data_IF_368551603695
#
_entry.id   IF_368551603695
#
_cell.length_a   1.000
_cell.length_b   1.000
_cell.length_c   1.000
_cell.angle_alpha   90.00
_cell.angle_beta   90.00
_cell.angle_gamma   90.00
#
_symmetry.space_group_name_H-M   'P 1'
#
loop_
_entity.id
_entity.type
_entity.pdbx_description
1 polymer ?
#
# COMPACT_ATOMS: atom_id res chain seq x y z
N UNK A 1 -76.12 36.03 -42.94
CA UNK A 1 -76.48 36.48 -41.42
C UNK A 1 -75.19 35.87 -40.36
N UNK A 2 -75.66 36.33 -39.31
CA UNK A 2 -74.42 36.01 -38.05
C UNK A 2 -73.46 35.14 -38.52
N UNK A 3 -72.29 35.26 -37.92
CA UNK A 3 -71.62 36.19 -36.59
C UNK A 3 -70.80 35.39 -36.06
N UNK A 4 -69.50 36.21 -35.69
CA UNK A 4 -68.16 36.14 -34.65
C UNK A 4 -67.11 35.18 -34.68
N UNK A 5 -66.10 35.05 -34.27
CA UNK A 5 -65.22 36.13 -33.83
C UNK A 5 -63.57 36.17 -34.23
N UNK A 6 -62.75 36.72 -34.07
CA UNK A 6 -61.55 36.70 -34.69
C UNK A 6 -60.79 35.80 -33.51
N UNK A 7 -59.85 35.11 -34.64
CA UNK A 7 -58.31 34.84 -33.67
C UNK A 7 -57.11 35.66 -34.17
N UNK A 8 -56.54 36.20 -33.19
CA UNK A 8 -55.39 36.59 -33.35
C UNK A 8 -54.29 35.85 -33.50
N UNK A 9 -52.60 36.61 -33.99
CA UNK A 9 -51.80 35.76 -34.46
C UNK A 9 -51.14 35.79 -32.89
N UNK A 10 -50.32 33.98 -32.69
CA UNK A 10 -49.04 34.26 -31.78
C UNK A 10 -48.17 34.00 -32.68
N UNK A 11 -47.29 34.78 -33.03
CA UNK A 11 -45.80 34.83 -32.80
C UNK A 11 -44.88 33.88 -32.28
N UNK A 12 -44.22 32.43 -32.83
CA UNK A 12 -43.75 31.95 -32.11
C UNK A 12 -42.27 32.34 -32.12
N UNK A 13 -41.87 32.70 -30.87
CA UNK A 13 -40.79 32.73 -30.74
C UNK A 13 -39.66 32.08 -30.43
N UNK A 14 -38.60 31.73 -31.49
CA UNK A 14 -38.03 29.92 -31.39
C UNK A 14 -36.85 30.74 -30.33
N UNK A 15 -36.97 30.23 -28.92
CA UNK A 15 -36.10 30.66 -28.27
C UNK A 15 -34.72 29.48 -28.45
N UNK A 16 -33.41 29.68 -29.18
CA UNK A 16 -32.59 28.67 -29.14
C UNK A 16 -31.92 29.06 -27.86
N UNK A 17 -32.37 27.63 -26.88
CA UNK A 17 -31.21 27.14 -25.38
C UNK A 17 -29.62 27.04 -25.94
N UNK A 18 -29.05 27.81 -26.26
CA UNK A 18 -27.03 27.67 -26.17
C UNK A 18 -26.78 26.43 -25.11
N UNK A 19 -26.86 25.29 -24.66
CA UNK A 19 -26.03 24.60 -23.92
C UNK A 19 -24.42 25.00 -23.67
N UNK A 20 -24.54 25.88 -22.75
CA UNK A 20 -23.03 25.76 -22.01
C UNK A 20 -22.28 24.82 -21.26
N UNK A 21 -22.17 24.17 -22.41
CA UNK A 21 -20.98 22.60 -21.84
C UNK A 21 -20.01 23.41 -20.93
N UNK A 22 -20.15 23.01 -19.60
CA UNK A 22 -18.90 23.45 -18.61
C UNK A 22 -18.39 22.81 -18.42
N UNK A 23 -17.40 22.20 -19.06
CA UNK A 23 -16.68 20.84 -18.98
C UNK A 23 -16.03 21.55 -17.74
N UNK A 24 -16.46 20.83 -16.76
CA UNK A 24 -15.59 20.90 -14.93
C UNK A 24 -14.52 19.90 -15.32
N UNK A 25 -13.28 20.18 -15.58
CA UNK A 25 -12.35 19.51 -15.39
C UNK A 25 -11.84 18.74 -13.92
N UNK A 26 -12.64 17.81 -13.73
CA UNK A 26 -12.04 17.61 -12.18
C UNK A 26 -10.71 17.41 -12.18
N UNK A 27 -10.13 18.32 -11.27
CA UNK A 27 -8.98 18.45 -10.67
C UNK A 27 -8.11 17.24 -9.92
N UNK A 28 -8.15 16.39 -10.65
CA UNK A 28 -7.10 15.10 -9.86
C UNK A 28 -6.55 15.85 -8.60
N UNK A 29 -6.96 15.81 -7.90
CA UNK A 29 -5.78 16.31 -6.41
C UNK A 29 -4.73 15.78 -6.87
N UNK A 30 -3.87 15.71 -5.96
CA UNK A 30 -2.91 15.84 -5.76
C UNK A 30 -2.98 15.17 -4.51
N UNK A 31 -2.25 13.46 -4.43
CA UNK A 31 -2.22 12.55 -3.63
C UNK A 31 -1.44 13.01 -2.76
N UNK A 32 -1.73 13.00 -1.43
CA UNK A 32 -1.29 13.81 0.09
C UNK A 32 -1.25 12.79 0.77
N UNK A 33 -0.20 12.56 1.59
CA UNK A 33 0.78 11.81 2.62
C UNK A 33 0.91 12.49 3.94
N UNK A 34 -0.09 12.21 5.10
CA UNK A 34 -0.30 12.53 6.18
C UNK A 34 -0.06 11.85 7.83
N UNK A 35 -0.07 12.39 9.01
CA UNK A 35 -0.13 11.34 9.95
C UNK A 35 -1.62 11.43 10.23
N UNK A 36 -1.99 10.29 11.30
CA UNK A 36 -3.42 10.30 12.11
C UNK A 36 -3.13 9.28 12.98
N UNK A 37 -2.47 10.30 14.19
CA UNK A 37 -2.32 9.35 15.35
C UNK A 37 -1.05 8.85 15.12
N UNK A 38 -0.92 7.00 15.34
CA UNK A 38 -0.28 6.32 14.95
C UNK A 38 -0.30 5.67 13.63
N UNK A 39 -0.91 6.32 12.72
CA UNK A 39 -0.89 5.53 11.21
C UNK A 39 -0.55 7.07 10.68
N UNK A 40 0.01 6.43 9.23
CA UNK A 40 -0.04 7.09 8.30
C UNK A 40 -1.84 7.38 7.29
N UNK A 41 -2.04 8.26 6.66
CA UNK A 41 -2.99 8.79 5.78
C UNK A 41 -3.04 9.10 4.49
N UNK A 42 -3.29 8.51 3.30
CA UNK A 42 -3.40 9.08 2.20
C UNK A 42 -4.66 9.89 2.19
N UNK A 43 -4.12 10.22 1.03
CA UNK A 43 -5.73 11.62 1.10
C UNK A 43 -6.63 11.73 2.11
N UNK A 44 -6.05 11.74 3.30
CA UNK A 44 -6.65 11.79 4.79
C UNK A 44 -7.36 10.37 5.13
N UNK A 45 -7.18 9.54 4.88
CA UNK A 45 -7.98 8.21 5.22
C UNK A 45 -6.39 7.58 5.44
N UNK A 46 -6.68 7.30 7.28
CA UNK A 46 -5.71 6.64 7.70
C UNK A 46 -5.48 4.57 6.54
N UNK A 47 -4.16 4.41 6.43
CA UNK A 47 -4.10 3.16 5.62
C UNK A 47 -2.84 2.63 6.43
N UNK A 48 -2.60 1.26 6.37
CA UNK A 48 -1.73 0.83 6.23
C UNK A 48 -1.16 0.62 5.07
N UNK A 49 0.48 1.22 4.74
CA UNK A 49 1.06 1.21 3.58
C UNK A 49 2.37 -0.07 3.61
N UNK A 50 1.89 -0.42 2.50
CA UNK A 50 2.75 -1.72 1.56
C UNK A 50 4.24 -0.66 0.73
N UNK A 51 5.56 -1.09 1.46
CA UNK A 51 6.33 -0.58 0.11
C UNK A 51 7.39 -1.44 -0.16
N UNK A 52 8.19 -1.55 -1.24
CA UNK A 52 9.04 -2.03 -1.96
C UNK A 52 10.30 -1.16 -1.77
N UNK A 53 11.59 -1.88 -2.14
CA UNK A 53 12.96 -1.79 -2.30
C UNK A 53 12.83 -0.97 -4.03
N UNK A 54 13.57 0.09 -3.81
CA UNK A 54 13.47 0.47 -5.15
C UNK A 54 14.73 1.24 -4.98
N UNK A 55 15.62 0.72 -4.27
CA UNK A 55 16.94 1.70 -3.88
C UNK A 55 17.76 2.27 -5.20
N UNK A 56 17.78 1.81 -6.27
CA UNK A 56 18.75 2.56 -7.39
C UNK A 56 17.62 3.06 -8.49
N UNK A 57 16.78 3.50 -7.58
CA UNK A 57 15.76 4.51 -8.41
C UNK A 57 16.14 5.46 -9.95
N UNK A 58 17.04 5.57 -9.31
CA UNK A 58 18.46 7.28 -10.13
C UNK A 58 18.76 6.37 -10.95
N UNK A 59 19.10 5.28 -11.04
CA UNK A 59 20.06 4.18 -12.29
C UNK A 59 19.15 3.62 -13.13
N UNK A 60 17.69 3.80 -12.88
CA UNK A 60 17.11 2.94 -13.43
C UNK A 60 16.52 3.32 -14.74
N UNK A 61 16.72 2.22 -16.20
CA UNK A 61 16.32 2.24 -17.06
C UNK A 61 14.75 2.69 -17.08
N UNK A 62 13.91 2.22 -16.54
CA UNK A 62 12.16 2.53 -17.02
C UNK A 62 10.95 2.50 -15.84
N UNK A 63 11.83 3.94 -15.60
CA UNK A 63 11.34 4.12 -14.46
C UNK A 63 9.84 4.10 -14.02
N UNK A 64 8.85 4.30 -15.10
CA UNK A 64 7.71 5.12 -15.50
C UNK A 64 6.63 3.18 -15.91
N UNK A 65 7.17 2.55 -16.33
CA UNK A 65 7.41 1.01 -16.16
C UNK A 65 7.42 0.19 -15.10
N UNK A 66 8.23 0.16 -14.07
CA UNK A 66 8.64 -0.11 -13.04
C UNK A 66 7.71 0.40 -11.60
N UNK A 67 7.31 1.53 -11.86
CA UNK A 67 6.34 2.25 -11.27
C UNK A 67 4.79 1.63 -11.06
N UNK A 68 4.70 1.36 -12.54
CA UNK A 68 2.62 1.16 -13.21
C UNK A 68 2.98 -0.24 -12.44
N UNK A 69 4.30 -1.24 -12.74
CA UNK A 69 4.16 -2.38 -12.06
C UNK A 69 4.09 -2.54 -10.74
N UNK A 70 4.60 -1.87 -10.09
CA UNK A 70 4.70 -1.37 -9.05
C UNK A 70 3.20 -1.53 -8.04
N UNK A 71 2.79 -0.19 -8.38
CA UNK A 71 1.10 -0.21 -8.36
C UNK A 71 0.17 -1.38 -8.68
N UNK A 72 0.29 -1.43 -9.92
CA UNK A 72 -0.64 -2.93 -10.03
C UNK A 72 -0.01 -3.88 -9.39
N UNK A 73 0.68 -4.06 -8.58
CA UNK A 73 0.81 -5.67 -7.76
C UNK A 73 0.44 -4.84 -6.08
N UNK A 74 -0.12 -3.92 -6.01
CA UNK A 74 -0.90 -3.45 -4.75
C UNK A 74 0.24 -3.00 -4.11
N UNK A 75 1.31 -2.26 -4.40
CA UNK A 75 1.82 -1.05 -3.32
C UNK A 75 1.45 0.12 -3.58
N UNK A 76 1.70 0.50 -2.14
CA UNK A 76 1.22 1.89 -1.86
C UNK A 76 2.74 2.60 -2.07
N UNK A 77 3.67 2.59 -2.07
CA UNK A 77 4.90 3.26 -2.11
C UNK A 77 6.50 2.68 -2.37
N UNK A 78 7.25 3.24 -2.87
CA UNK A 78 8.70 2.96 -3.33
C UNK A 78 9.86 3.45 -1.68
N UNK A 79 10.86 3.13 -1.51
CA UNK A 79 11.82 3.24 -1.19
C UNK A 79 13.14 3.58 -2.04
N UNK A 80 13.28 4.87 -2.27
CA UNK A 80 15.06 4.79 -2.89
C UNK A 80 16.19 5.62 -2.12
N UNK A 81 17.07 5.57 -2.85
CA UNK A 81 18.26 5.60 -2.40
C UNK A 81 19.15 6.71 -3.42
N UNK A 82 18.97 8.27 -2.84
CA UNK A 82 19.35 9.34 -4.31
C UNK A 82 20.80 9.53 -4.52
N UNK A 83 21.26 8.49 -3.15
CA UNK A 83 22.75 8.76 -3.12
C UNK A 83 23.49 7.75 -3.45
N UNK A 84 22.87 6.68 -3.86
CA UNK A 84 23.04 5.37 -4.25
C UNK A 84 24.16 5.16 -5.34
N UNK A 85 25.56 4.91 -5.41
CA UNK A 85 26.29 4.53 -7.01
C UNK A 85 25.97 3.87 -8.31
N UNK A 86 24.93 2.97 -8.01
CA UNK A 86 24.38 2.52 -9.30
C UNK A 86 23.55 3.78 -9.99
N UNK A 87 23.33 4.48 -9.27
CA UNK A 87 22.89 5.87 -10.37
C UNK A 87 23.69 7.18 -10.42
N UNK A 88 23.16 8.25 -11.06
CA UNK A 88 23.67 9.45 -10.64
C UNK A 88 23.14 10.13 -9.18
N UNK A 89 23.91 10.05 -8.43
CA UNK A 89 24.17 10.39 -6.96
C UNK A 89 23.73 11.86 -6.83
N UNK A 90 22.93 11.96 -5.83
CA UNK A 90 22.55 13.60 -6.13
C UNK A 90 22.82 14.65 -5.32
N UNK A 91 24.21 14.28 -4.59
CA UNK A 91 25.09 15.36 -3.71
C UNK A 91 26.74 15.23 -4.33
N UNK A 92 27.27 16.66 -4.58
CA UNK A 92 28.76 16.54 -4.17
C UNK A 92 29.26 16.33 -2.71
N UNK A 93 30.43 15.99 -2.45
CA UNK A 93 31.08 16.04 -1.36
C UNK A 93 31.32 17.53 -0.68
N UNK A 94 30.81 19.06 -1.23
CA UNK A 94 30.76 19.92 -0.65
C UNK A 94 29.19 20.48 -0.34
N UNK A 95 28.49 19.22 -0.15
CA UNK A 95 26.89 19.57 0.04
C UNK A 95 26.18 19.95 -1.49
N UNK A 96 26.42 20.88 -2.37
CA UNK A 96 25.45 20.91 -3.10
C UNK A 96 25.11 20.06 -3.92
N UNK A 97 23.78 19.90 -4.75
CA UNK A 97 23.33 19.32 -5.32
C UNK A 97 23.56 18.98 -6.83
N UNK A 98 23.79 18.19 -7.61
CA UNK A 98 24.15 17.80 -8.76
C UNK A 98 22.85 17.63 -9.92
N UNK A 99 23.08 19.20 -10.90
CA UNK A 99 21.11 19.34 -11.36
C UNK A 99 21.02 18.05 -12.01
N UNK A 100 21.83 17.38 -12.69
CA UNK A 100 21.60 16.11 -13.60
C UNK A 100 20.32 15.08 -12.59
N UNK A 101 21.59 14.69 -11.42
CA UNK A 101 20.81 14.03 -10.37
C UNK A 101 19.14 14.46 -9.91
N UNK A 102 19.33 15.72 -9.72
CA UNK A 102 18.10 16.80 -9.50
C UNK A 102 16.68 16.25 -10.01
N UNK A 103 17.63 16.88 -11.35
CA UNK A 103 16.49 16.51 -12.48
C UNK A 103 16.06 15.11 -12.58
N UNK A 104 16.99 14.16 -12.15
CA UNK A 104 16.17 12.90 -12.52
C UNK A 104 15.79 12.51 -11.20
N UNK A 105 15.96 12.85 -9.82
CA UNK A 105 14.90 12.64 -8.80
C UNK A 105 13.68 12.79 -9.22
N UNK A 106 13.47 14.73 -9.39
CA UNK A 106 11.97 14.84 -9.91
C UNK A 106 11.45 14.26 -10.58
N UNK A 107 12.15 13.68 -11.89
CA UNK A 107 11.30 12.72 -12.68
C UNK A 107 10.72 11.78 -12.29
N UNK A 108 11.96 10.86 -11.79
CA UNK A 108 11.16 9.54 -10.27
C UNK A 108 9.80 10.32 -9.87
N UNK A 109 10.04 11.35 -8.96
CA UNK A 109 8.86 11.25 -8.09
C UNK A 109 7.34 11.83 -9.00
N UNK A 110 7.89 12.60 -9.96
CA UNK A 110 6.63 13.06 -10.85
C UNK A 110 6.31 11.77 -11.37
N UNK A 111 6.81 10.71 -11.68
CA UNK A 111 6.11 9.38 -11.70
C UNK A 111 5.77 8.57 -11.11
N UNK A 112 6.13 8.53 -9.69
CA UNK A 112 5.67 8.13 -8.56
C UNK A 112 4.34 8.57 -8.45
N UNK A 113 3.62 10.22 -8.61
CA UNK A 113 2.69 11.19 -8.39
C UNK A 113 1.74 10.54 -9.60
N UNK A 114 2.16 10.81 -10.78
CA UNK A 114 1.36 9.85 -11.86
C UNK A 114 0.69 8.41 -11.63
N UNK A 115 1.08 7.56 -10.55
CA UNK A 115 0.68 6.26 -10.52
C UNK A 115 0.65 6.17 -8.85
N UNK A 116 -0.04 7.39 -8.32
CA UNK A 116 0.04 7.67 -7.14
C UNK A 116 0.55 6.72 -5.94
N UNK A 117 2.09 6.46 -5.84
CA UNK A 117 2.81 6.07 -5.26
C UNK A 117 3.54 6.86 -4.10
N UNK A 118 3.63 6.41 -3.00
CA UNK A 118 4.42 6.76 -2.10
C UNK A 118 5.68 7.00 -1.76
N UNK A 119 7.02 7.89 -1.70
CA UNK A 119 8.31 7.84 -2.04
C UNK A 119 8.61 7.56 -0.77
N UNK A 120 9.53 6.98 -0.34
CA UNK A 120 10.41 7.25 0.99
C UNK A 120 11.61 7.41 0.23
N UNK A 121 12.12 9.03 0.43
CA UNK A 121 13.86 9.36 0.14
C UNK A 121 14.52 9.03 1.20
N UNK A 122 15.45 7.83 1.87
CA UNK A 122 16.41 7.56 2.27
C UNK A 122 17.67 7.88 2.05
N UNK A 123 18.39 9.02 2.86
CA UNK A 123 19.72 9.07 2.57
C UNK A 123 20.67 8.37 2.94
N UNK A 124 22.06 8.12 1.84
CA UNK A 124 22.87 7.26 2.41
C UNK A 124 24.03 8.24 2.10
N UNK A 125 24.41 8.94 3.15
CA UNK A 125 25.41 9.73 3.30
C UNK A 125 27.30 9.60 3.10
N UNK A 126 27.29 8.01 3.42
CA UNK A 126 28.28 7.05 3.45
C UNK A 126 28.53 6.25 2.02
N UNK A 127 27.96 6.85 1.05
CA UNK A 127 28.24 6.87 -0.79
C UNK A 127 28.74 7.60 -1.08
N UNK A 128 28.96 9.33 -0.56
CA UNK A 128 29.03 10.20 -1.25
C UNK A 128 30.82 10.08 -0.62
N UNK A 129 31.89 9.97 -1.41
CA UNK A 129 33.30 10.04 -0.66
C UNK A 129 33.64 11.29 -0.78
N UNK A 130 34.40 11.58 1.09
CA UNK A 130 34.35 12.83 1.15
C UNK A 130 33.58 13.77 1.81
N UNK A 131 32.05 13.46 1.60
CA UNK A 131 31.38 13.54 2.54
C UNK A 131 31.52 14.11 3.90
N UNK A 132 30.76 15.48 4.58
CA UNK A 132 30.99 15.64 5.88
C UNK A 132 29.67 15.83 6.70
N UNK A 133 29.16 15.95 7.73
CA UNK A 133 27.61 16.00 8.32
C UNK A 133 27.16 17.00 8.08
N UNK A 134 28.48 18.19 8.66
CA UNK A 134 27.68 19.37 8.08
C UNK A 134 27.50 19.90 6.60
N UNK A 135 28.05 19.11 5.48
CA UNK A 135 27.62 19.29 3.86
C UNK A 135 27.00 18.43 3.57
N UNK A 136 26.48 17.47 3.91
CA UNK A 136 25.38 16.58 4.47
C UNK A 136 24.32 16.94 4.77
N UNK A 137 24.13 17.70 5.71
CA UNK A 137 22.68 18.57 6.31
C UNK A 137 22.90 19.64 5.06
N UNK A 138 23.94 20.35 4.42
CA UNK A 138 23.29 21.57 3.65
C UNK A 138 22.44 20.76 2.51
N UNK A 139 23.12 19.54 1.95
CA UNK A 139 22.19 18.73 1.17
C UNK A 139 21.28 18.77 1.05
N UNK A 140 20.93 17.62 2.43
CA UNK A 140 19.70 17.53 2.55
C UNK A 140 18.77 18.31 2.46
N UNK A 141 19.04 19.32 3.38
CA UNK A 141 18.26 20.78 3.14
C UNK A 141 18.16 21.43 1.58
N UNK A 142 19.06 21.49 1.35
CA UNK A 142 18.69 21.69 -0.28
C UNK A 142 17.55 21.12 -1.34
N UNK A 143 18.04 19.59 -0.63
CA UNK A 143 17.16 18.61 -1.28
C UNK A 143 15.72 18.45 -0.75
N UNK A 144 15.54 19.04 0.35
CA UNK A 144 13.78 19.35 0.99
C UNK A 144 13.50 20.69 0.44
N UNK A 145 14.36 21.69 0.01
CA UNK A 145 13.63 22.52 -1.13
C UNK A 145 13.14 22.39 -2.25
N UNK A 146 13.75 21.59 -3.19
CA UNK A 146 13.22 21.12 -3.82
C UNK A 146 11.89 20.00 -3.89
N UNK A 147 12.00 19.52 -2.79
CA UNK A 147 10.92 18.34 -3.13
C UNK A 147 9.65 19.45 -1.94
N UNK A 148 9.88 20.70 -2.25
CA UNK A 148 8.45 21.36 -1.00
C UNK A 148 7.42 20.81 -2.49
N UNK A 149 7.33 20.89 -3.66
CA UNK A 149 5.73 20.69 -4.35
C UNK A 149 5.32 19.26 -4.69
N UNK A 150 6.00 17.86 -4.01
CA UNK A 150 5.89 16.81 -3.69
C UNK A 150 5.10 16.58 -2.19
N UNK A 151 3.62 16.30 -1.97
CA UNK A 151 2.96 16.11 -0.61
C UNK A 151 3.08 14.35 -0.97
N UNK A 152 3.50 13.31 -1.39
CA UNK A 152 3.45 11.84 -1.30
C UNK A 152 4.77 11.65 -1.19
N UNK A 153 5.62 12.36 -0.06
CA UNK A 153 7.11 11.58 0.21
C UNK A 153 7.06 12.00 1.71
N UNK A 154 8.13 11.28 2.08
CA UNK A 154 8.60 11.25 3.41
C UNK A 154 9.94 11.32 3.38
N UNK A 155 10.83 11.52 3.84
CA UNK A 155 12.58 11.90 3.80
C UNK A 155 13.04 11.38 5.29
N UNK A 156 13.65 9.97 5.17
CA UNK A 156 14.45 9.69 5.99
C UNK A 156 16.04 10.13 6.05
N UNK A 157 16.14 10.73 7.11
CA UNK A 157 17.76 11.63 7.07
C UNK A 157 19.02 10.47 6.55
N UNK A 158 18.84 9.46 7.14
CA UNK A 158 20.22 8.52 7.32
C UNK A 158 19.75 7.20 7.63
N UNK A 159 20.25 6.41 6.07
CA UNK A 159 19.59 4.89 6.38
C UNK A 159 20.43 4.51 7.21
N UNK A 160 20.16 3.40 8.63
CA UNK A 160 20.66 3.01 9.98
C UNK A 160 21.80 3.48 10.04
N UNK A 161 21.35 4.98 11.09
CA UNK A 161 22.26 6.26 11.14
C UNK A 161 23.21 5.66 11.94
N UNK A 162 22.70 4.85 13.02
CA UNK A 162 23.42 4.55 14.23
C UNK A 162 24.77 3.83 13.73
N UNK A 163 24.96 3.41 12.73
CA UNK A 163 25.86 2.60 11.90
C UNK A 163 26.56 3.22 10.88
N UNK A 164 25.70 4.17 10.03
CA UNK A 164 26.44 4.59 8.50
C UNK A 164 26.03 6.16 8.67
N UNK A 165 26.51 7.11 7.82
CA UNK A 165 26.59 8.12 7.72
C UNK A 165 27.54 8.96 7.05
N UNK A 166 27.78 10.10 6.69
CA UNK A 166 29.30 10.84 5.84
C UNK A 166 30.23 10.73 6.31
N UNK A 167 31.20 10.10 5.60
CA UNK A 167 32.57 9.37 6.34
C UNK A 167 32.36 7.94 6.74
N UNK A 168 31.60 7.00 6.38
CA UNK A 168 31.35 6.16 6.74
C UNK A 168 30.93 5.91 8.27
N UNK A 169 30.89 7.03 8.95
CA UNK A 169 30.46 6.75 10.39
C UNK A 169 28.79 7.03 11.29
N UNK A 170 28.56 6.66 12.22
CA UNK A 170 27.24 6.87 12.61
C UNK A 170 27.01 8.22 12.92
N UNK A 171 25.50 8.91 12.33
CA UNK A 171 24.88 9.80 12.25
C UNK A 171 24.91 10.18 13.78
N UNK A 172 25.24 11.23 14.39
CA UNK A 172 24.83 11.54 16.12
C UNK A 172 23.48 12.30 15.98
N UNK A 173 22.76 12.18 17.23
CA UNK A 173 21.61 12.54 17.70
C UNK A 173 21.51 14.32 17.27
N UNK A 174 22.99 14.80 17.56
CA UNK A 174 22.57 16.48 17.45
C UNK A 174 22.43 16.68 15.98
N UNK A 175 22.96 16.42 15.26
CA UNK A 175 23.18 16.27 13.85
C UNK A 175 21.73 15.35 13.10
N UNK A 176 20.90 14.51 12.89
CA UNK A 176 19.63 14.22 12.88
C UNK A 176 18.62 15.54 13.66
N UNK A 177 18.82 15.91 14.67
CA UNK A 177 17.96 17.34 15.24
C UNK A 177 18.12 18.34 14.39
N UNK A 178 19.18 18.77 14.03
CA UNK A 178 19.64 20.16 13.00
C UNK A 178 18.92 19.82 12.05
N UNK A 179 19.11 18.30 11.08
CA UNK A 179 18.69 18.10 9.73
C UNK A 179 17.52 18.04 9.57
N UNK A 180 16.05 17.60 11.27
CA UNK A 180 15.04 17.69 10.87
C UNK A 180 14.44 18.82 11.34
N UNK A 181 15.13 20.11 12.26
CA UNK A 181 14.85 21.32 12.35
C UNK A 181 14.53 22.12 10.90
N UNK A 182 15.80 21.81 9.81
CA UNK A 182 15.87 22.52 9.23
C UNK A 182 15.14 22.10 7.83
N UNK A 183 14.53 20.85 7.60
CA UNK A 183 13.68 20.65 6.40
C UNK A 183 12.53 21.37 7.54
N UNK A 184 12.11 20.88 8.93
CA UNK A 184 10.70 21.14 9.13
C UNK A 184 10.28 23.24 9.33
N UNK A 185 11.39 23.42 8.92
CA UNK A 185 12.13 25.21 8.77
C UNK A 185 11.29 25.12 7.32
N UNK A 186 11.71 24.73 6.12
CA UNK A 186 11.03 24.22 4.58
C UNK A 186 9.81 23.66 4.50
N UNK A 187 9.90 22.96 5.53
CA UNK A 187 8.40 22.15 5.13
C UNK A 187 7.83 21.55 6.11
N UNK A 188 6.96 22.54 6.78
CA UNK A 188 6.38 22.15 8.19
C UNK A 188 5.81 21.19 8.73
N UNK A 189 4.55 20.80 7.29
CA UNK A 189 4.10 19.17 7.02
C UNK A 189 5.16 17.87 6.89
N UNK A 190 5.79 17.88 6.04
CA UNK A 190 6.99 16.99 5.32
C UNK A 190 7.42 16.13 6.94
N UNK A 191 6.71 15.10 6.61
CA UNK A 191 7.04 13.60 6.99
C UNK A 191 8.56 13.28 7.63
N UNK A 192 9.28 13.64 8.77
CA UNK A 192 10.75 13.21 8.63
C UNK A 192 10.96 12.33 9.71
N UNK A 193 11.86 11.04 9.35
CA UNK A 193 12.71 9.75 10.44
C UNK A 193 13.77 10.15 10.11
N UNK A 194 14.95 8.87 10.83
CA UNK A 194 15.70 8.60 10.50
C UNK A 194 16.25 7.22 11.01
N UNK A 195 16.47 6.34 10.22
CA UNK A 195 15.79 4.86 10.63
C UNK A 195 17.25 4.20 11.39
N UNK A 196 16.74 3.47 12.28
CA UNK A 196 17.45 2.47 13.22
C UNK A 196 17.80 1.10 12.65
N UNK A 197 19.18 0.42 12.31
CA UNK A 197 19.05 -1.38 12.09
C UNK A 197 18.62 -1.73 12.80
N UNK A 198 18.58 -3.08 12.59
CA UNK A 198 18.84 -4.14 13.91
C UNK A 198 19.69 -4.20 14.94
N UNK A 199 20.52 -3.91 14.83
CA UNK A 199 22.25 -3.75 15.94
C UNK A 199 21.76 -2.71 17.18
N UNK A 200 20.66 -2.18 17.13
CA UNK A 200 19.92 -1.38 18.35
C UNK A 200 18.79 -2.33 18.46
N UNK A 201 18.37 -1.70 19.79
CA UNK A 201 17.13 -2.39 20.23
C UNK A 201 15.53 -1.73 19.83
N UNK A 202 14.33 -1.84 19.80
CA UNK A 202 13.24 -1.50 19.59
C UNK A 202 12.89 -0.57 20.45
N UNK A 203 13.46 -0.73 21.83
CA UNK A 203 13.87 0.48 22.93
C UNK A 203 14.12 1.80 22.56
N UNK A 204 15.02 1.10 22.27
CA UNK A 204 16.60 2.50 22.27
C UNK A 204 15.75 3.16 20.24
N UNK A 205 15.10 2.38 19.65
CA UNK A 205 15.05 3.05 18.36
C UNK A 205 13.18 4.17 18.74
N UNK A 206 12.64 3.39 19.53
CA UNK A 206 11.42 4.43 20.02
C UNK A 206 11.70 5.04 20.77
N UNK A 207 12.78 5.14 21.52
CA UNK A 207 13.09 6.35 22.94
C UNK A 207 13.83 7.07 21.67
N UNK A 208 14.83 6.99 20.98
CA UNK A 208 15.45 7.97 19.79
C UNK A 208 14.38 9.23 19.32
N UNK A 209 13.82 8.32 18.06
CA UNK A 209 12.56 8.93 17.96
C UNK A 209 11.53 9.73 18.97
N UNK A 210 10.82 9.37 20.13
CA UNK A 210 10.75 10.35 21.11
C UNK A 210 11.79 11.62 21.43
N UNK A 211 12.79 11.14 21.88
CA UNK A 211 14.00 12.15 21.92
C UNK A 211 13.74 13.01 21.23
N UNK A 212 13.91 13.15 19.79
CA UNK A 212 14.67 13.86 18.99
C UNK A 212 12.76 14.77 18.28
N UNK A 213 11.73 13.75 18.76
CA UNK A 213 10.61 14.28 17.88
C UNK A 213 10.31 14.05 16.52
N UNK A 214 10.82 13.13 15.93
CA UNK A 214 10.58 12.44 14.98
C UNK A 214 9.65 12.26 14.46
N UNK A 215 8.91 12.45 13.45
CA UNK A 215 7.35 11.72 12.89
C UNK A 215 6.70 10.33 12.67
N UNK A 216 8.12 9.63 12.48
CA UNK A 216 7.72 8.21 12.37
C UNK A 216 8.67 7.62 13.04
N UNK A 217 8.15 6.23 13.59
CA UNK A 217 9.26 5.16 14.38
C UNK A 217 10.03 4.39 13.80
N UNK A 218 11.32 4.45 13.09
CA UNK A 218 11.52 3.08 11.81
C UNK A 218 12.89 2.69 12.29
N UNK A 219 12.63 1.39 11.82
CA UNK A 219 13.58 0.74 12.61
C UNK A 219 13.68 -0.66 11.46
N UNK A 220 15.03 -1.25 11.41
CA UNK A 220 14.66 -2.68 11.01
C UNK A 220 14.79 -3.97 11.54
N UNK A 221 14.26 -4.69 11.40
CA UNK A 221 14.12 -5.68 11.95
C UNK A 221 14.88 -6.73 12.49
N UNK A 222 15.20 -7.16 13.37
CA UNK A 222 16.16 -8.29 14.03
C UNK A 222 15.63 -8.92 12.83
N UNK A 223 17.42 -9.57 12.42
CA UNK A 223 17.10 -10.63 11.39
C UNK A 223 17.45 -12.37 12.39
N UNK A 224 16.24 -12.62 12.53
CA UNK A 224 16.30 -13.87 13.05
C UNK A 224 15.79 -14.74 12.19
N UNK A 225 16.06 -16.13 12.79
CA UNK A 225 15.61 -17.41 12.26
C UNK A 225 13.83 -17.31 11.88
N UNK A 226 13.25 -16.95 12.71
CA UNK A 226 11.32 -16.60 12.98
C UNK A 226 11.32 -15.07 12.82
N UNK A 227 11.90 -14.46 12.16
CA UNK A 227 11.72 -12.93 11.48
C UNK A 227 10.07 -12.54 10.99
N UNK A 228 9.62 -13.29 10.86
CA UNK A 228 7.82 -13.91 10.16
C UNK A 228 7.09 -14.00 10.97
N UNK A 229 7.27 -14.38 12.22
CA UNK A 229 6.26 -14.99 12.93
C UNK A 229 5.53 -13.49 13.98
N UNK A 230 4.29 -14.05 13.99
CA UNK A 230 3.66 -12.57 14.61
C UNK A 230 4.20 -12.69 16.37
N UNK A 231 4.37 -13.82 16.61
CA UNK A 231 5.17 -13.62 18.30
C UNK A 231 6.26 -13.20 18.19
N UNK A 232 7.69 -12.99 17.22
CA UNK A 232 8.16 -12.18 17.14
C UNK A 232 8.21 -10.72 16.62
N UNK A 233 7.48 -10.51 15.93
CA UNK A 233 6.55 -8.96 15.06
C UNK A 233 6.47 -8.26 16.58
N UNK A 234 5.31 -8.82 17.22
CA UNK A 234 4.08 -8.15 17.99
C UNK A 234 4.84 -7.72 19.05
N UNK A 235 5.83 -8.11 19.89
CA UNK A 235 6.20 -7.71 20.68
C UNK A 235 7.15 -6.38 20.66
N UNK A 236 8.16 -6.67 19.86
CA UNK A 236 8.44 -5.45 18.87
C UNK A 236 7.58 -4.08 18.54
N UNK A 237 6.91 -4.31 17.39
CA UNK A 237 5.92 -3.47 17.47
C UNK A 237 5.29 -2.69 18.36
N UNK A 238 4.80 -3.88 19.57
CA UNK A 238 4.09 -2.60 20.53
C UNK A 238 5.21 -2.34 21.24
N UNK A 239 6.44 -2.41 21.59
CA UNK A 239 7.56 -1.41 21.83
C UNK A 239 7.86 -0.06 21.35
N UNK A 240 7.97 -0.11 19.92
CA UNK A 240 7.99 1.09 18.87
C UNK A 240 6.86 1.79 19.15
N UNK A 241 6.18 1.29 19.10
CA UNK A 241 4.34 1.88 19.06
C UNK A 241 4.32 2.78 20.53
N UNK A 242 4.60 2.74 21.53
CA UNK A 242 4.62 3.14 22.39
C UNK A 242 5.01 4.57 22.42
N UNK A 243 5.90 5.14 21.62
CA UNK A 243 5.95 6.50 21.04
C UNK A 243 4.93 7.29 20.56
N UNK A 244 3.61 6.75 20.37
CA UNK A 244 2.40 7.60 19.42
C UNK A 244 2.59 7.85 18.21
N UNK A 245 3.90 7.30 17.66
CA UNK A 245 3.89 7.75 16.05
C UNK A 245 3.94 6.75 15.71
N UNK A 246 3.28 6.72 14.48
CA UNK A 246 3.26 5.40 13.50
C UNK A 246 4.84 4.90 13.22
N UNK A 247 4.64 3.49 13.38
CA UNK A 247 5.98 2.47 13.04
C UNK A 247 5.99 1.75 11.78
N UNK A 248 7.42 2.15 10.75
CA UNK A 248 7.48 1.51 9.81
C UNK A 248 8.37 0.78 9.79
N UNK A 249 8.23 -0.46 8.94
CA UNK A 249 9.56 -1.49 9.25
C UNK A 249 10.14 -1.54 7.65
N UNK A 250 10.94 -0.47 7.74
CA UNK A 250 11.23 -0.19 6.31
C UNK A 250 12.74 -1.01 5.68
N UNK A 251 13.23 -2.00 6.82
CA UNK A 251 14.24 -3.35 5.85
C UNK A 251 13.55 -4.22 6.52
N UNK A 252 12.56 -5.08 6.68
CA UNK A 252 12.45 -6.35 7.14
C UNK A 252 13.42 -7.16 6.45
N UNK A 253 13.46 -8.53 7.08
CA UNK A 253 14.59 -9.64 6.28
C UNK A 253 14.54 -9.34 4.71
N UNK A 254 15.79 -9.19 4.21
CA UNK A 254 16.11 -8.96 2.77
C UNK A 254 15.68 -10.18 2.07
N UNK A 255 15.41 -9.97 0.65
CA UNK A 255 15.07 -11.66 -0.28
C UNK A 255 16.28 -12.21 0.06
N UNK A 256 17.47 -12.08 -0.19
CA UNK A 256 19.01 -12.01 -0.47
C UNK A 256 19.79 -12.09 0.75
N UNK A 257 19.48 -12.43 1.87
CA UNK A 257 20.86 -12.06 2.84
C UNK A 257 21.49 -13.36 3.11
N UNK A 258 22.74 -12.96 2.87
CA UNK A 258 23.98 -14.19 2.05
C UNK A 258 24.43 -14.63 4.10
N UNK A 259 23.92 -14.03 5.02
CA UNK A 259 24.41 -14.28 6.45
C UNK A 259 23.46 -15.63 6.48
N UNK A 260 22.26 -15.83 6.13
CA UNK A 260 21.28 -16.84 6.24
C UNK A 260 21.18 -17.74 5.05
N UNK A 261 22.37 -17.73 3.87
CA UNK A 261 22.12 -19.14 2.93
C UNK A 261 21.85 -19.94 3.44
N UNK A 262 22.39 -20.54 4.57
CA UNK A 262 22.99 -21.88 5.06
C UNK A 262 21.25 -22.32 5.75
N UNK A 263 20.36 -21.36 5.80
CA UNK A 263 18.87 -21.69 6.52
C UNK A 263 17.93 -22.03 5.27
N UNK A 264 17.75 -23.39 5.30
CA UNK A 264 16.69 -23.41 3.74
C UNK A 264 15.43 -23.01 4.15
N UNK A 265 14.93 -22.31 2.68
CA UNK A 265 13.68 -22.00 2.89
C UNK A 265 13.75 -20.27 3.70
N UNK A 266 14.77 -19.55 4.55
CA UNK A 266 14.80 -18.41 4.59
C UNK A 266 14.08 -17.49 4.10
N UNK A 267 14.16 -17.44 2.61
CA UNK A 267 13.75 -16.34 1.76
C UNK A 267 12.37 -16.99 0.50
N UNK A 268 11.53 -17.57 0.84
CA UNK A 268 10.17 -17.82 0.52
C UNK A 268 9.29 -16.89 0.49
N UNK A 269 8.39 -16.51 -0.40
CA UNK A 269 7.62 -15.52 -0.31
C UNK A 269 6.39 -15.23 0.57
N UNK A 270 6.43 -17.06 0.95
CA UNK A 270 4.98 -17.28 1.60
C UNK A 270 5.50 -16.59 3.22
N UNK A 271 6.60 -16.09 3.94
CA UNK A 271 7.62 -15.63 4.78
C UNK A 271 7.18 -14.11 5.09
N UNK A 272 7.44 -13.41 3.77
CA UNK A 272 7.21 -12.20 3.82
C UNK A 272 5.79 -11.61 3.39
N UNK A 273 4.86 -13.21 2.72
CA UNK A 273 3.48 -12.75 2.89
C UNK A 273 3.21 -12.66 4.67
N UNK A 274 3.68 -13.13 5.59
CA UNK A 274 3.59 -13.62 7.14
C UNK A 274 4.28 -12.53 7.59
N UNK A 275 5.02 -12.08 7.69
CA UNK A 275 5.67 -10.69 8.18
C UNK A 275 4.74 -9.80 8.09
N UNK A 276 4.51 -8.93 6.37
CA UNK A 276 3.84 -7.95 6.29
C UNK A 276 2.38 -7.81 7.09
N UNK A 277 1.57 -9.38 7.17
CA UNK A 277 0.12 -9.52 7.82
C UNK A 277 0.77 -9.75 9.33
N UNK A 278 1.74 -9.93 9.93
CA UNK A 278 1.92 -10.09 11.67
C UNK A 278 2.58 -8.41 11.48
N UNK A 279 3.08 -7.55 10.87
CA UNK A 279 3.01 -5.94 11.08
C UNK A 279 2.20 -5.47 11.19
N UNK A 280 1.32 -5.89 10.23
CA UNK A 280 -0.15 -5.21 10.01
C UNK A 280 -1.19 -5.38 11.64
N UNK A 281 -1.23 -6.88 11.80
CA UNK A 281 -2.26 -7.56 13.16
C UNK A 281 -0.92 -6.79 14.24
N UNK A 282 -0.03 -6.66 14.21
CA UNK A 282 0.83 -6.02 15.68
C UNK A 282 0.62 -4.30 16.21
N UNK A 283 0.04 -3.96 14.61
CA UNK A 283 0.01 -2.41 14.67
C UNK A 283 0.73 -1.54 14.00
N UNK A 284 1.63 -1.75 13.13
CA UNK A 284 2.65 -1.05 12.43
C UNK A 284 1.84 -0.85 11.56
N UNK A 285 2.19 0.87 11.16
CA UNK A 285 1.49 1.58 10.09
C UNK A 285 2.42 1.23 8.98
N UNK A 286 3.31 0.54 8.21
CA UNK A 286 3.72 0.69 6.87
C UNK A 286 4.73 -0.52 7.77
N UNK A 287 5.05 -1.31 5.87
CA UNK A 287 6.08 -2.09 6.11
C UNK A 287 6.91 -2.27 4.02
N UNK A 288 8.03 -2.79 4.47
CA UNK A 288 8.57 -2.56 3.10
C UNK A 288 8.95 -3.71 2.72
N UNK A 289 8.77 -4.64 1.65
CA UNK A 289 9.44 -5.79 1.01
C UNK A 289 11.01 -5.48 0.76
N UNK A 290 11.75 -5.89 1.36
CA UNK A 290 12.82 -5.77 1.26
C UNK A 290 13.55 -6.55 0.38
N UNK A 291 13.80 -6.11 -0.92
CA UNK A 291 14.71 -7.22 -2.02
C UNK A 291 16.42 -6.42 -2.78
N UNK A 292 17.28 -6.51 -2.28
CA UNK A 292 18.41 -6.28 -3.00
C UNK A 292 18.72 -6.48 -4.50
N UNK A 293 17.90 -6.87 -4.97
CA UNK A 293 18.02 -6.74 -6.68
C UNK A 293 17.43 -5.46 -7.22
N UNK A 294 16.90 -4.53 -6.57
CA UNK A 294 16.30 -3.17 -7.16
C UNK A 294 17.56 -2.02 -6.47
N UNK A 295 18.52 -2.77 -5.87
CA UNK A 295 19.84 -1.74 -5.90
C UNK A 295 20.63 -1.25 -6.92
N UNK A 296 20.57 -2.23 -8.22
CA UNK A 296 21.13 -1.74 -9.38
C UNK A 296 20.21 -1.82 -10.65
N UNK A 297 19.72 -0.71 -11.34
CA UNK A 297 19.20 -0.61 -12.15
C UNK A 297 19.95 0.09 -13.60
N UNK A 298 20.75 -0.21 -13.22
CA UNK A 298 21.61 0.68 -14.56
C UNK A 298 20.88 -0.17 -16.30
N UNK A 299 21.32 0.55 -16.79
CA UNK A 299 20.67 0.09 -18.87
C UNK A 299 19.05 0.61 -19.09
N UNK A 300 19.17 1.32 -20.05
CA UNK A 300 17.87 1.27 -20.77
C UNK A 300 16.78 0.71 -20.90
N UNK A 301 16.94 -0.96 -21.01
CA UNK A 301 16.69 -1.56 -21.40
C UNK A 301 15.72 -2.62 -19.79
N UNK A 302 16.77 -2.59 -18.38
CA UNK A 302 16.35 -3.15 -17.70
C UNK A 302 14.76 -2.76 -17.12
N UNK A 303 14.14 -3.44 -16.77
CA UNK A 303 13.21 -3.61 -16.34
C UNK A 303 12.74 -4.23 -15.37
N UNK A 304 12.31 -3.74 -13.86
CA UNK A 304 12.56 -4.32 -13.01
C UNK A 304 11.62 -5.57 -12.70
N UNK A 305 10.38 -5.79 -13.81
CA UNK A 305 9.84 -7.05 -14.20
C UNK A 305 11.01 -8.49 -14.67
N UNK A 306 11.44 -8.18 -15.56
CA UNK A 306 12.80 -9.11 -16.00
C UNK A 306 13.73 -9.21 -14.64
N UNK A 307 14.00 -8.49 -13.84
CA UNK A 307 14.95 -8.70 -12.66
C UNK A 307 13.79 -9.26 -12.19
N UNK A 308 12.96 -9.51 -11.45
CA UNK A 308 11.83 -10.34 -10.53
C UNK A 308 11.90 -11.38 -11.37
N UNK A 309 10.98 -11.79 -12.34
CA UNK A 309 11.12 -12.86 -13.34
C UNK A 309 12.29 -13.84 -13.12
N UNK A 310 13.28 -13.64 -13.30
CA UNK A 310 14.60 -14.36 -13.36
C UNK A 310 14.83 -14.65 -11.94
N UNK A 311 14.14 -14.22 -10.57
CA UNK A 311 14.55 -14.73 -9.52
C UNK A 311 12.80 -15.39 -8.75
N UNK A 312 12.33 -16.41 -9.22
CA UNK A 312 10.60 -16.78 -9.06
C UNK A 312 10.67 -16.97 -7.63
N UNK A 313 11.29 -17.24 -6.63
CA UNK A 313 11.00 -17.28 -5.07
C UNK A 313 12.54 -16.33 -4.58
N UNK A 314 12.21 -15.45 -3.63
CA UNK A 314 10.88 -15.19 -3.10
C UNK A 314 10.53 -14.11 -4.07
N UNK A 315 11.13 -13.68 -5.08
CA UNK A 315 10.66 -11.76 -5.45
C UNK A 315 9.73 -12.14 -6.47
N UNK A 316 9.59 -12.84 -7.65
CA UNK A 316 8.39 -12.83 -8.43
C UNK A 316 7.51 -13.68 -7.32
N UNK A 317 6.95 -14.41 -7.16
CA UNK A 317 6.18 -15.07 -6.58
C UNK A 317 5.62 -13.67 -5.49
N UNK A 318 6.13 -13.48 -4.56
CA UNK A 318 5.86 -12.17 -3.57
C UNK A 318 5.08 -11.37 -3.99
N UNK A 319 5.17 -10.62 -5.18
CA UNK A 319 5.19 -9.39 -5.76
C UNK A 319 3.82 -9.57 -6.85
N UNK A 320 4.04 -11.36 -6.78
CA UNK A 320 2.53 -11.35 -7.33
C UNK A 320 1.51 -12.18 -6.47
N UNK A 321 1.47 -11.83 -5.28
CA UNK A 321 0.76 -12.62 -3.77
C UNK A 321 0.44 -11.48 -3.22
N UNK A 322 0.95 -10.45 -2.93
CA UNK A 322 0.12 -9.15 -1.91
C UNK A 322 -1.04 -9.07 -3.06
N UNK A 323 -1.85 -9.16 -2.01
CA UNK A 323 -3.26 -9.30 -2.21
C UNK A 323 -3.47 -9.00 -4.07
N UNK A 324 -3.73 -9.90 -4.72
CA UNK A 324 -4.25 -10.16 -6.36
C UNK A 324 -5.70 -8.92 -6.06
N UNK A 325 -5.32 -7.96 -6.18
CA UNK A 325 -7.45 -7.02 -6.74
C UNK A 325 -8.48 -8.62 -7.01
N UNK A 326 -8.02 -9.92 -7.55
CA UNK A 326 -9.12 -10.10 -7.99
C UNK A 326 -8.89 -11.66 -7.27
N UNK A 327 -10.11 -12.12 -6.25
CA UNK A 327 -10.21 -13.45 -5.95
C UNK A 327 -11.65 -13.76 -6.15
N UNK A 328 -11.93 -15.10 -5.94
CA UNK A 328 -12.72 -16.19 -6.34
C UNK A 328 -13.27 -16.57 -5.12
N UNK A 329 -14.54 -16.93 -4.52
CA UNK A 329 -15.04 -17.79 -3.14
C UNK A 329 -15.78 -19.09 -3.50
N UNK A 330 -15.11 -20.11 -3.56
CA UNK A 330 -15.68 -21.42 -3.20
C UNK A 330 -16.26 -21.64 -1.71
N UNK A 331 -17.62 -22.65 -2.24
CA UNK A 331 -18.43 -22.91 -0.95
C UNK A 331 -18.16 -24.30 -0.52
N UNK A 332 -18.38 -23.96 0.92
CA UNK A 332 -18.34 -25.27 1.52
C UNK A 332 -18.67 -26.69 1.01
N UNK A 333 -19.40 -26.76 -0.06
CA UNK A 333 -19.42 -28.05 -0.55
C UNK A 333 -18.19 -28.41 -1.71
N UNK A 334 -17.33 -27.84 -1.66
CA UNK A 334 -15.98 -27.56 -2.27
C UNK A 334 -16.00 -28.15 -3.91
N UNK A 335 -17.28 -28.04 -4.73
CA UNK A 335 -17.88 -27.87 -5.39
C UNK A 335 -17.74 -26.63 -6.58
N UNK A 336 -18.92 -25.92 -5.54
CA UNK A 336 -19.74 -24.78 -5.66
C UNK A 336 -18.46 -23.61 -5.61
N UNK A 337 -18.72 -22.55 -6.57
CA UNK A 337 -18.51 -21.03 -6.39
C UNK A 337 -18.80 -20.36 -6.70
N UNK A 338 -19.09 -18.72 -5.76
CA UNK A 338 -19.74 -17.98 -5.67
C UNK A 338 -19.74 -17.02 -7.25
N UNK A 339 -21.12 -16.38 -7.81
CA UNK A 339 -20.68 -15.87 -8.66
C UNK A 339 -21.65 -14.47 -8.63
N UNK A 340 -21.69 -13.28 -9.59
CA UNK A 340 -22.64 -12.62 -9.61
C UNK A 340 -23.42 -12.98 -10.67
N UNK A 341 -24.47 -13.05 -11.20
CA UNK A 341 -25.26 -13.47 -11.88
C UNK A 341 -25.41 -12.14 -13.37
N UNK A 342 -24.93 -12.69 -14.55
CA UNK A 342 -24.64 -11.37 -15.91
C UNK A 342 -23.25 -11.24 -15.46
N UNK A 343 -22.23 -11.18 -14.20
CA UNK A 343 -21.22 -10.19 -14.52
C UNK A 343 -21.81 -9.56 -13.32
N UNK A 344 -22.79 -9.05 -12.87
CA UNK A 344 -23.18 -7.36 -12.15
C UNK A 344 -24.36 -7.25 -12.48
N UNK A 345 -25.21 -6.10 -11.33
CA UNK A 345 -26.71 -6.11 -12.03
C UNK A 345 -27.39 -6.97 -11.20
N UNK A 346 -26.98 -7.71 -10.84
CA UNK A 346 -28.44 -8.98 -10.31
C UNK A 346 -27.67 -9.54 -9.13
N UNK A 347 -28.56 -10.57 -8.81
CA UNK A 347 -28.53 -11.88 -7.87
C UNK A 347 -26.82 -12.22 -7.73
N UNK A 348 -26.06 -12.67 -6.27
CA UNK A 348 -25.29 -13.34 -5.88
C UNK A 348 -25.77 -14.99 -5.60
N UNK A 349 -25.13 -15.73 -6.61
CA UNK A 349 -25.38 -17.35 -6.15
C UNK A 349 -24.00 -18.29 -5.92
N UNK A 350 -24.31 -19.50 -5.47
CA UNK A 350 -23.35 -19.93 -5.28
C UNK A 350 -23.47 -20.75 -6.42
N UNK A 351 -23.18 -21.27 -7.51
CA UNK A 351 -23.55 -22.54 -8.27
C UNK A 351 -22.76 -22.86 -9.58
N UNK A 352 -21.68 -22.25 -9.75
CA UNK A 352 -20.84 -22.44 -10.93
C UNK A 352 -20.11 -23.80 -10.32
N UNK A 353 -19.60 -24.19 -11.28
CA UNK A 353 -18.58 -25.25 -10.91
C UNK A 353 -17.26 -24.67 -11.25
N UNK A 354 -16.79 -24.01 -11.89
CA UNK A 354 -15.23 -23.18 -12.47
C UNK A 354 -15.30 -21.90 -12.55
N UNK A 355 -14.27 -21.40 -11.82
CA UNK A 355 -13.91 -19.93 -11.98
C UNK A 355 -13.71 -19.36 -13.18
N UNK A 356 -14.35 -18.19 -13.35
CA UNK A 356 -14.93 -17.38 -14.97
C UNK A 356 -14.98 -15.86 -14.48
N UNK A 357 -15.03 -15.36 -15.50
CA UNK A 357 -15.16 -13.52 -14.96
C UNK A 357 -16.18 -13.17 -14.02
N UNK A 358 -17.61 -14.34 -13.94
CA UNK A 358 -18.26 -13.84 -13.46
C UNK A 358 -18.32 -14.57 -11.75
N UNK A 359 -17.07 -15.26 -11.81
CA UNK A 359 -16.99 -15.72 -10.58
C UNK A 359 -15.70 -15.02 -9.65
N UNK A 360 -15.19 -14.16 -10.58
CA UNK A 360 -13.88 -13.46 -9.84
C UNK A 360 -14.14 -12.00 -9.37
N UNK A 361 -13.94 -11.71 -8.44
CA UNK A 361 -14.18 -10.97 -7.76
C UNK A 361 -12.79 -9.83 -7.36
N UNK A 362 -13.22 -8.37 -7.78
CA UNK A 362 -11.97 -7.52 -6.68
C UNK A 362 -12.16 -7.36 -5.35
N UNK A 363 -11.65 -7.37 -4.31
CA UNK A 363 -11.27 -7.29 -3.01
C UNK A 363 -10.56 -6.14 -2.79
N UNK A 364 -10.99 -5.22 -2.01
CA UNK A 364 -10.16 -3.92 -1.63
C UNK A 364 -10.12 -3.59 0.17
N UNK A 365 -9.24 -3.98 0.58
CA UNK A 365 -9.22 -4.08 2.12
C UNK A 365 -8.81 -1.84 2.16
N UNK A 366 -10.16 -1.70 3.29
CA UNK A 366 -10.33 -0.25 3.47
C UNK A 366 -9.19 -0.15 4.44
N UNK A 367 -8.26 -0.71 5.24
CA UNK A 367 -7.65 -0.10 6.18
C UNK A 367 -5.96 -0.28 5.12
N UNK A 368 -5.60 -0.82 4.09
CA UNK A 368 -4.77 -0.43 3.56
C UNK A 368 -4.22 -2.09 3.52
N UNK A 369 -3.05 -2.61 2.72
CA UNK A 369 -2.06 -3.85 3.07
C UNK A 369 -2.77 -4.94 2.78
N UNK A 370 -1.68 -6.05 3.60
CA UNK A 370 -1.57 -7.57 3.09
C UNK A 370 -3.66 -7.67 4.04
N UNK A 371 -4.54 -8.47 3.61
CA UNK A 371 -5.66 -9.33 4.00
C UNK A 371 -5.62 -10.33 5.09
N UNK A 372 -5.94 -9.33 6.73
CA UNK A 372 -5.81 -9.90 7.92
C UNK A 372 -7.21 -10.16 8.25
N UNK A 373 -7.27 -10.90 9.11
CA UNK A 373 -8.39 -10.89 10.22
C UNK A 373 -9.21 -10.15 10.90
N UNK A 374 -10.45 -9.78 10.71
CA UNK A 374 -10.93 -9.04 10.80
C UNK A 374 -10.97 -7.59 10.29
N UNK A 375 -10.36 -7.27 8.71
CA UNK A 375 -10.22 -6.29 8.06
C UNK A 375 -12.05 -5.95 7.43
N UNK A 376 -11.55 -4.27 7.50
CA UNK A 376 -13.07 -4.18 6.47
C UNK A 376 -12.43 -4.44 5.18
N UNK A 377 -13.64 -4.75 4.32
CA UNK A 377 -13.55 -4.89 3.02
C UNK A 377 -14.81 -4.59 1.96
N UNK A 378 -14.18 -4.22 0.57
CA UNK A 378 -15.43 -4.57 -0.39
C UNK A 378 -15.51 -5.18 -1.15
N UNK A 379 -15.85 -5.49 -2.11
CA UNK A 379 -16.09 -6.75 -2.83
C UNK A 379 -16.59 -6.01 -3.90
N UNK A 380 -15.99 -5.72 -5.02
CA UNK A 380 -16.26 -5.54 -6.58
C UNK A 380 -16.34 -6.71 -7.59
N UNK A 381 -17.20 -6.79 -8.48
CA UNK A 381 -17.72 -7.10 -9.66
C UNK A 381 -16.18 -7.35 -10.28
N UNK A 382 -15.84 -8.74 -10.82
CA UNK A 382 -14.64 -8.37 -12.47
C UNK A 382 -14.14 -7.46 -12.77
N UNK A 383 -15.14 -6.95 -13.49
CA UNK A 383 -15.82 -5.23 -14.34
C UNK A 383 -15.23 -4.33 -13.46
N UNK A 384 -15.48 -4.00 -12.18
CA UNK A 384 -15.28 -2.79 -11.26
C UNK A 384 -16.92 -2.05 -11.22
N UNK A 385 -17.60 -2.64 -12.18
CA UNK A 385 -19.07 -1.75 -12.56
C UNK A 385 -19.50 -1.82 -11.22
N UNK A 386 -19.63 -2.86 -10.65
CA UNK A 386 -20.96 -3.27 -9.29
C UNK A 386 -19.79 -3.90 -8.16
N UNK A 387 -20.84 -3.08 -7.00
CA UNK A 387 -20.19 -4.03 -5.62
C UNK A 387 -21.33 -5.44 -4.79
N UNK A 388 -20.44 -6.16 -4.36
CA UNK A 388 -21.49 -7.01 -3.33
C UNK A 388 -21.99 -5.93 -2.18
N UNK A 389 -23.33 -6.43 -2.17
CA UNK A 389 -24.51 -5.58 -1.32
C UNK A 389 -25.62 -6.47 -0.14
N UNK A 390 -25.26 -5.98 0.80
CA UNK A 390 -26.18 -6.54 1.80
C UNK A 390 -28.03 -6.08 1.70
N UNK A 391 -28.52 -6.20 0.93
CA UNK A 391 -29.70 -5.19 0.82
C UNK A 391 -29.94 -5.49 2.44
N UNK A 392 -30.61 -3.94 2.58
CA UNK A 392 -31.15 -3.78 3.78
C UNK A 392 -30.21 -3.62 5.15
N UNK A 393 -28.30 -3.78 4.68
CA UNK A 393 -28.00 -4.21 5.88
C UNK A 393 -28.11 -5.55 6.45
N UNK A 394 -28.42 -6.27 5.61
CA UNK A 394 -28.64 -7.63 6.35
C UNK A 394 -29.84 -8.27 6.62
N UNK A 395 -30.14 -9.44 7.15
CA UNK A 395 -31.81 -10.54 7.06
C UNK A 395 -32.19 -10.98 5.88
N UNK A 396 -31.20 -10.72 4.43
CA UNK A 396 -32.18 -11.15 3.15
C UNK A 396 -30.97 -11.23 2.35
N UNK A 397 -30.89 -10.69 0.83
CA UNK A 397 -29.95 -11.18 -0.19
C UNK A 397 -28.86 -10.83 -0.40
N UNK A 398 -28.09 -11.56 -0.96
CA UNK A 398 -26.74 -10.62 -1.12
C UNK A 398 -26.75 -10.28 -2.87
N UNK A 399 -26.52 -8.97 -3.19
CA UNK A 399 -26.00 -8.37 -4.72
C UNK A 399 -25.37 -8.31 -5.34
N UNK A 400 -24.75 -8.21 -6.45
CA UNK A 400 -23.66 -7.43 -6.87
C UNK A 400 -24.22 -6.29 -7.89
N UNK A 401 -25.12 -5.54 -7.02
CA UNK A 401 -26.01 -4.20 -8.07
C UNK A 401 -25.03 -2.80 -7.24
N UNK A 402 -24.70 -2.62 -6.73
CA UNK A 402 -24.30 -1.12 -5.71
C UNK A 402 -23.37 -0.88 -6.89
N UNK A 403 -23.31 0.73 -7.91
CA UNK A 403 -22.87 1.51 -8.35
C UNK A 403 -21.51 1.99 -7.03
N UNK A 404 -21.43 2.22 -6.06
CA UNK A 404 -20.90 2.81 -5.15
C UNK A 404 -20.67 2.24 -3.58
N UNK A 405 -19.71 2.26 -3.40
CA UNK A 405 -19.50 1.92 -1.51
C UNK A 405 -20.21 2.20 -0.49
N UNK A 406 -20.70 1.78 0.26
CA UNK A 406 -21.09 2.38 1.49
C UNK A 406 -21.30 1.46 2.34
N UNK A 407 -22.21 1.83 3.40
CA UNK A 407 -22.24 0.49 4.25
C UNK A 407 -22.92 -0.73 4.22
N UNK A 408 -23.66 -0.81 3.65
CA UNK A 408 -24.02 -2.04 2.87
C UNK A 408 -23.12 -3.13 1.71
N UNK A 409 -21.94 -2.32 1.56
CA UNK A 409 -21.46 -3.08 0.48
C UNK A 409 -19.61 -3.09 1.42
N UNK A 410 -19.55 -2.74 2.40
CA UNK A 410 -18.79 -2.78 3.44
C UNK A 410 -18.85 -4.41 4.50
N UNK A 411 -18.03 -5.39 4.60
CA UNK A 411 -18.11 -6.32 4.78
C UNK A 411 -16.74 -6.53 5.85
N UNK A 412 -16.97 -7.42 6.57
CA UNK A 412 -15.63 -7.56 7.76
C UNK A 412 -15.18 -8.99 7.18
N UNK A 413 -14.23 -9.15 7.36
CA UNK A 413 -13.15 -11.02 6.47
C UNK A 413 -12.93 -10.98 8.09
N UNK A 414 -13.14 -12.67 8.19
CA UNK A 414 -13.04 -13.04 9.60
C UNK A 414 -12.13 -14.86 8.95
N UNK A 415 -11.07 -14.79 9.67
CA UNK A 415 -10.11 -16.09 9.34
C UNK A 415 -10.75 -16.51 10.72
N UNK A 416 -11.34 -18.21 10.52
CA UNK A 416 -10.78 -18.96 11.36
C UNK A 416 -9.48 -19.62 11.95
N UNK A 417 -9.42 -19.24 13.22
CA UNK A 417 -8.02 -19.22 13.74
C UNK A 417 -6.63 -17.68 14.01
N UNK A 418 -7.90 -16.86 12.94
CA UNK A 418 -6.82 -15.38 13.39
C UNK A 418 -5.54 -15.52 12.12
N UNK A 419 -5.20 -14.15 12.33
CA UNK A 419 -3.79 -14.13 11.27
C UNK A 419 -3.74 -13.39 10.40
N UNK A 420 -2.50 -13.50 9.33
CA UNK A 420 -3.07 -13.48 7.80
C UNK A 420 -3.43 -14.11 6.64
N UNK A 421 -4.32 -13.92 6.13
CA UNK A 421 -5.03 -14.50 4.79
C UNK A 421 -4.34 -14.50 3.60
N UNK A 422 -4.72 -15.78 3.33
CA UNK A 422 -3.84 -16.52 2.04
C UNK A 422 -4.61 -17.35 0.94
N UNK A 423 -4.48 -17.46 -0.10
CA UNK A 423 -5.40 -18.39 -1.09
C UNK A 423 -5.18 -19.95 -0.22
N UNK A 424 -6.20 -20.54 -0.46
CA UNK A 424 -7.23 -21.90 0.06
C UNK A 424 -7.46 -21.57 1.94
N UNK A 425 -7.03 -20.61 2.18
CA UNK A 425 -7.62 -20.26 3.56
C UNK A 425 -9.13 -20.35 3.44
N UNK A 426 -9.61 -21.01 4.83
CA UNK A 426 -11.23 -20.57 5.44
C UNK A 426 -11.54 -19.26 6.00
N UNK A 427 -12.45 -18.42 5.20
CA UNK A 427 -13.00 -17.70 5.25
C UNK A 427 -14.40 -17.22 5.34
N UNK A 428 -14.65 -15.91 6.44
CA UNK A 428 -15.86 -15.94 6.95
C UNK A 428 -16.21 -14.44 6.26
N UNK A 429 -17.51 -13.93 5.86
CA UNK A 429 -17.86 -12.56 5.80
C UNK A 429 -19.14 -12.29 6.66
N UNK A 430 -19.29 -11.13 7.22
CA UNK A 430 -20.35 -10.28 7.85
C UNK A 430 -20.42 -8.91 7.39
N UNK A 431 -21.61 -8.43 7.42
CA UNK A 431 -21.56 -7.16 6.87
C UNK A 431 -21.27 -6.21 8.01
N UNK A 432 -20.63 -5.15 8.46
CA UNK A 432 -19.83 -4.20 8.77
C UNK A 432 -20.49 -3.56 9.18
N UNK A 433 -21.61 -2.79 9.24
CA UNK A 433 -22.82 -2.08 9.97
C UNK A 433 -23.72 -2.45 10.62
N UNK A 434 -24.48 -3.75 10.76
CA UNK A 434 -24.22 -4.81 11.51
C UNK A 434 -24.30 -6.21 11.69
N UNK A 435 -23.39 -6.39 12.56
CA UNK A 435 -22.07 -7.52 12.49
C UNK A 435 -23.01 -8.80 12.54
N UNK A 436 -24.41 -8.51 13.19
CA UNK A 436 -25.03 -9.87 13.41
C UNK A 436 -25.59 -11.01 11.79
N UNK A 437 -25.03 -10.56 10.62
CA UNK A 437 -25.42 -10.75 10.00
C UNK A 437 -24.09 -11.85 8.63
N UNK A 438 -23.82 -13.02 8.87
CA UNK A 438 -22.99 -13.56 8.29
C UNK A 438 -23.93 -13.47 6.69
N UNK A 439 -22.42 -13.66 5.47
CA UNK A 439 -22.73 -14.34 4.40
C UNK A 439 -22.47 -15.90 3.82
N UNK A 440 -24.03 -16.37 3.50
CA UNK A 440 -23.93 -18.07 3.84
C UNK A 440 -24.64 -17.95 2.07
N UNK A 441 -23.69 -19.27 2.00
CA UNK A 441 -23.97 -20.31 0.62
C UNK A 441 -25.12 -21.12 0.70
N UNK A 442 -26.32 -20.71 0.73
CA UNK A 442 -27.54 -21.95 1.10
C UNK A 442 -27.21 -23.24 1.14
N UNK A 443 -27.43 -24.24 1.45
CA UNK A 443 -27.58 -25.93 1.41
C UNK A 443 -25.56 -25.92 1.23
N UNK A 444 -25.04 -24.96 1.56
CA UNK A 444 -23.37 -25.35 1.28
C UNK A 444 -22.74 -24.83 0.24
N UNK A 445 -24.00 -24.37 -0.70
CA UNK A 445 -23.15 -24.31 -2.50
C UNK A 445 -24.91 -24.75 -3.33
N UNK A 446 -24.90 -25.09 -4.31
CA UNK A 446 -25.81 -24.84 -5.39
C UNK A 446 -26.72 -24.14 -5.27
N UNK A 447 -27.06 -23.46 -4.50
CA UNK A 447 -27.91 -22.40 -4.45
C UNK A 447 -27.75 -20.97 -4.26
N UNK A 448 -28.38 -19.72 -3.91
CA UNK A 448 -28.53 -18.54 -3.43
C UNK A 448 -27.38 -18.18 -2.47
N UNK A 449 -26.67 -17.05 -2.88
CA UNK A 449 -26.01 -16.63 -1.69
C UNK A 449 -26.80 -15.26 -0.80
N UNK A 450 -26.90 -15.78 0.74
CA UNK A 450 -27.91 -14.83 1.56
C UNK A 450 -26.74 -13.98 2.38
N UNK A 451 -27.63 -13.19 3.45
CA UNK A 451 -26.95 -12.30 4.24
C UNK A 451 -27.91 -12.72 5.27
N UNK A 452 -27.99 -13.44 6.04
CA UNK A 452 -29.33 -13.39 7.08
C UNK A 452 -28.88 -14.83 8.32
N UNK A 453 -27.20 -15.30 8.26
CA UNK A 453 -27.05 -16.10 9.34
C UNK A 453 -26.89 -14.90 10.92
N UNK A 454 -27.58 -15.26 11.73
CA UNK A 454 -26.95 -15.09 13.10
C UNK A 454 -25.47 -15.47 13.71
N UNK A 455 -24.54 -16.38 13.04
CA UNK A 455 -23.92 -17.34 13.47
C UNK A 455 -23.48 -17.51 12.35
N UNK A 456 -22.20 -18.36 12.57
CA UNK A 456 -21.01 -19.05 11.44
C UNK A 456 -21.21 -20.24 11.58
N UNK A 457 -21.41 -21.19 10.45
CA UNK A 457 -21.46 -22.38 10.62
C UNK A 457 -20.54 -22.98 9.41
N UNK A 458 -20.78 -24.00 9.08
CA UNK A 458 -20.42 -24.33 7.72
C UNK A 458 -20.63 -23.60 6.14
N UNK A 459 -21.59 -23.48 6.40
CA UNK A 459 -22.24 -22.67 4.85
C UNK A 459 -22.10 -20.99 4.90
N UNK A 460 -21.71 -20.75 6.36
CA UNK A 460 -20.94 -19.17 6.20
C UNK A 460 -19.67 -19.17 5.74
N UNK A 461 -19.06 -20.30 5.52
CA UNK A 461 -17.29 -20.69 5.66
C UNK A 461 -17.30 -20.85 3.91
N UNK A 462 -16.39 -19.76 3.54
CA UNK A 462 -15.92 -20.08 1.97
C UNK A 462 -14.04 -20.36 2.14
N UNK A 463 -13.77 -21.23 1.00
CA UNK A 463 -12.30 -20.60 0.87
C UNK A 463 -11.81 -19.55 0.03
N UNK A 464 -11.16 -18.82 0.26
CA UNK A 464 -10.46 -17.73 -0.60
C UNK A 464 -9.54 -18.19 -1.66
N UNK A 465 -9.89 -18.26 -2.70
CA UNK A 465 -9.29 -18.36 -4.09
C UNK A 465 -8.34 -16.86 -4.34
N UNK A 466 -7.02 -17.07 -4.83
CA UNK A 466 -6.70 -15.98 -5.61
C UNK A 466 -6.60 -16.43 -6.92
N UNK A 467 -7.14 -15.12 -7.85
CA UNK A 467 -7.61 -15.40 -9.21
C UNK A 467 -5.95 -14.58 -9.71
N UNK A 468 -5.64 -14.99 -10.77
CA UNK A 468 -3.92 -14.55 -11.79
C UNK A 468 -4.70 -13.53 -12.26
#
# INVERSE_FOLDING_TARGET
MSGAKPGSPTTTLRLAAMLICVCVSAQTQAQTLSIQGDRFAVDGVPRFLTFISYFGALGAGNVTADLRLIRSKGFDGVRIWPLLFTGPQLMNSDGTLRQDALTRLLFVLDRARDERLIVDVSFTGEHIPGLDARHFRDGVLATAAALRPYDNVLVDIQNEREIYGPLGRPLPAADVASILAGIKAIHPSRIVTASNSSQVTAEFAANFTAQLGLDVTTYHDPREFNWFEFETIQPMVRTLRATGRPVYLQEPMPTRDFTFSWYVNHDKAEYFLKAAASAKLAGAAAWCFHSPLADDLRGAQTFLEDVFRAYPEPEWAFVSSLLPARVSFQAANELNYVRAEGGGGGDVRATSMAVGSWETFGVSVLSGGPLVDGDRVTIATSSGAHYLQAIGGGGGALRAAADKVGAWETFIIEKPGGGGIRPGDAIRLRVSGDARWYVAAEGGGGANVLVNRPSAGTWETFKLLFVP
#
